data_IF_848325425995
#
_entry.id   IF_848325425995
#
_cell.length_a   1.000
_cell.length_b   1.000
_cell.length_c   1.000
_cell.angle_alpha   90.00
_cell.angle_beta   90.00
_cell.angle_gamma   90.00
#
_symmetry.space_group_name_H-M   'P 1'
#
loop_
_entity.id
_entity.type
_entity.pdbx_description
1 polymer ?
#
# COMPACT_ATOMS: atom_id res chain seq x y z
N UNK A 1 -34.31 -6.29 -2.09
CA UNK A 1 -32.56 -6.86 -2.99
C UNK A 1 -32.01 -5.58 -3.46
N UNK A 2 -32.77 -4.40 -4.10
CA UNK A 2 -31.41 -3.55 -4.77
C UNK A 2 -31.31 -2.35 -3.87
N UNK A 3 -32.46 -2.19 -2.76
CA UNK A 3 -32.12 -1.16 -1.66
C UNK A 3 -30.79 -1.27 -1.22
N UNK A 4 -30.45 -3.02 -0.86
CA UNK A 4 -29.32 -3.72 -0.30
C UNK A 4 -28.27 -3.13 -0.80
N UNK A 5 -27.94 -3.55 -1.79
CA UNK A 5 -26.72 -3.38 -2.84
C UNK A 5 -26.49 -2.01 -3.09
N UNK A 6 -27.24 -0.75 -3.05
CA UNK A 6 -27.11 0.29 -3.15
C UNK A 6 -26.50 0.94 -1.98
N UNK A 7 -27.08 0.63 -1.02
CA UNK A 7 -26.68 0.86 0.64
C UNK A 7 -25.00 0.61 1.09
N UNK A 8 -24.53 -1.21 0.76
CA UNK A 8 -23.40 -1.18 0.41
C UNK A 8 -22.56 -0.45 -0.35
N UNK A 9 -23.33 0.10 -1.79
CA UNK A 9 -22.32 0.88 -2.31
C UNK A 9 -21.83 1.94 -1.55
N UNK A 10 -22.96 2.79 -0.93
CA UNK A 10 -22.69 4.11 -0.05
C UNK A 10 -21.79 3.85 0.92
N UNK A 11 -21.93 2.59 1.81
CA UNK A 11 -20.91 2.54 3.16
C UNK A 11 -19.40 1.93 2.79
N UNK A 12 -19.24 1.44 1.41
CA UNK A 12 -18.20 1.61 0.61
C UNK A 12 -17.43 2.72 0.22
N UNK A 13 -18.11 3.77 0.01
CA UNK A 13 -17.53 4.69 -0.50
C UNK A 13 -17.38 5.56 0.74
N UNK A 14 -18.35 5.58 2.16
CA UNK A 14 -17.82 5.80 3.22
C UNK A 14 -16.68 5.48 3.85
N UNK A 15 -16.34 4.43 3.87
CA UNK A 15 -15.04 3.52 4.28
C UNK A 15 -13.65 4.32 3.30
N UNK A 16 -13.69 3.73 2.05
CA UNK A 16 -13.05 4.41 1.33
C UNK A 16 -12.31 5.84 1.48
N UNK A 17 -13.46 6.93 2.19
CA UNK A 17 -12.91 8.73 2.20
C UNK A 17 -12.14 8.55 3.63
N UNK A 18 -12.91 7.40 4.51
CA UNK A 18 -11.84 7.60 5.71
C UNK A 18 -10.64 6.81 5.50
N UNK A 19 -10.46 5.71 5.23
CA UNK A 19 -8.94 4.92 4.45
C UNK A 19 -8.15 6.40 3.94
N UNK A 20 -8.75 7.24 3.28
CA UNK A 20 -8.02 8.20 2.45
C UNK A 20 -7.69 9.31 3.76
N UNK A 21 -8.27 9.64 4.73
CA UNK A 21 -7.43 10.75 5.94
C UNK A 21 -6.50 9.81 6.71
N UNK A 22 -6.88 8.30 6.97
CA UNK A 22 -5.94 7.51 7.31
C UNK A 22 -4.25 7.52 6.38
N UNK A 23 -4.63 7.45 5.38
CA UNK A 23 -3.40 7.39 4.84
C UNK A 23 -2.81 8.39 5.02
N UNK A 24 -3.34 9.97 5.48
CA UNK A 24 -2.57 10.59 5.41
C UNK A 24 -2.20 11.12 6.44
N UNK A 25 -2.76 11.06 7.32
CA UNK A 25 -2.67 10.95 8.77
C UNK A 25 -0.90 10.02 8.81
N UNK A 26 -0.91 8.83 8.89
CA UNK A 26 -0.50 7.83 8.49
C UNK A 26 1.45 8.33 7.68
N UNK A 27 0.96 8.40 6.91
CA UNK A 27 2.23 9.17 6.04
C UNK A 27 2.89 10.46 6.31
N UNK A 28 2.16 11.27 7.39
CA UNK A 28 2.64 12.60 7.72
C UNK A 28 3.09 12.28 8.96
N UNK A 29 2.73 11.01 9.93
CA UNK A 29 3.84 10.44 10.86
C UNK A 29 4.82 9.92 10.43
N UNK A 30 5.42 9.28 9.38
CA UNK A 30 6.21 8.52 8.66
C UNK A 30 7.32 9.49 8.26
N UNK A 31 7.03 10.79 7.80
CA UNK A 31 7.53 11.78 7.19
C UNK A 31 7.63 11.43 5.59
N UNK A 32 6.46 10.80 5.07
CA UNK A 32 6.72 9.98 3.76
C UNK A 32 5.09 10.92 3.29
N UNK A 33 4.82 10.85 1.62
CA UNK A 33 3.90 11.10 0.94
C UNK A 33 3.17 10.18 1.16
N UNK A 34 1.72 10.03 1.06
CA UNK A 34 1.06 8.93 0.65
C UNK A 34 1.44 7.61 -0.86
N UNK A 35 1.99 8.50 -1.69
CA UNK A 35 2.12 7.56 -2.84
C UNK A 35 3.24 7.02 -2.27
N UNK A 36 4.84 7.56 -1.67
CA UNK A 36 5.85 6.83 -1.03
C UNK A 36 6.06 5.80 -0.11
N UNK A 37 4.76 5.97 1.15
CA UNK A 37 4.04 4.99 1.87
C UNK A 37 3.79 3.84 1.30
N UNK A 38 2.69 3.89 0.42
CA UNK A 38 2.15 2.38 -0.85
C UNK A 38 3.34 1.96 -1.30
N UNK A 39 3.96 2.44 -2.13
CA UNK A 39 5.03 2.39 -2.74
C UNK A 39 6.26 1.60 -1.82
N UNK A 40 7.03 1.56 -0.45
CA UNK A 40 7.11 0.87 0.52
C UNK A 40 6.89 -0.31 0.57
N UNK A 41 5.43 0.09 1.23
CA UNK A 41 4.49 -1.07 1.45
C UNK A 41 4.30 -2.02 0.30
N UNK A 42 4.15 -1.84 -0.77
CA UNK A 42 3.91 -2.73 -1.73
C UNK A 42 5.08 -3.66 -2.29
N UNK A 43 6.22 -2.81 -2.14
CA UNK A 43 7.60 -3.51 -2.21
C UNK A 43 7.53 -4.46 -1.37
N UNK A 44 7.13 -4.34 0.17
CA UNK A 44 8.09 -4.98 1.28
C UNK A 44 6.38 -6.43 0.98
N UNK A 45 5.96 -5.86 0.80
CA UNK A 45 4.51 -7.03 0.99
C UNK A 45 4.13 -8.06 -0.52
N UNK A 46 4.61 -7.68 -1.74
CA UNK A 46 4.02 -8.44 -2.92
C UNK A 46 5.63 -8.57 -3.50
N UNK A 47 6.43 -7.97 -3.02
CA UNK A 47 7.99 -8.34 -3.91
C UNK A 47 8.16 -8.13 -5.26
N UNK A 48 7.96 -6.86 -5.57
CA UNK A 48 7.87 -7.21 -6.90
C UNK A 48 9.50 -7.30 -7.95
N UNK A 49 9.42 -8.03 -8.70
CA UNK A 49 10.90 -8.21 -9.59
C UNK A 49 11.39 -6.82 -10.25
N UNK A 50 10.57 -5.76 -10.56
CA UNK A 50 10.65 -4.63 -11.24
C UNK A 50 9.79 -3.37 -11.00
N UNK A 51 10.50 -2.64 -11.23
CA UNK A 51 9.22 -0.89 -11.51
C UNK A 51 8.35 -1.03 -12.11
N UNK A 52 8.16 -1.47 -13.44
CA UNK A 52 6.59 -1.93 -13.81
C UNK A 52 5.57 -2.72 -13.32
N UNK A 53 5.98 -3.64 -12.40
CA UNK A 53 4.99 -4.66 -11.71
C UNK A 53 4.68 -3.28 -10.59
N UNK A 54 5.63 -2.89 -10.03
CA UNK A 54 5.70 -1.66 -8.75
C UNK A 54 4.42 -0.35 -9.18
N UNK A 55 4.67 -0.13 -10.57
CA UNK A 55 3.59 1.21 -10.93
C UNK A 55 1.69 0.06 -11.53
N UNK A 56 2.29 -0.60 -11.90
CA UNK A 56 0.74 -1.58 -11.99
C UNK A 56 -0.06 -1.83 -10.89
N UNK A 57 0.81 -2.40 -9.29
CA UNK A 57 0.00 -2.29 -7.84
C UNK A 57 -0.20 -1.26 -7.87
N UNK A 58 0.80 0.06 -7.92
CA UNK A 58 0.07 0.95 -7.56
C UNK A 58 -1.21 1.88 -8.53
N UNK A 59 -1.03 1.38 -9.56
CA UNK A 59 -1.97 2.12 -10.39
C UNK A 59 -1.53 3.73 -10.84
N UNK A 60 -0.21 3.64 -10.89
CA UNK A 60 0.44 5.11 -11.45
C UNK A 60 1.19 4.93 -12.51
N UNK A 61 1.42 6.55 -13.84
CA UNK A 61 1.79 6.52 -14.66
C UNK A 61 3.47 6.53 -14.21
N UNK A 62 3.98 6.13 -15.75
CA UNK A 62 5.71 6.14 -15.42
C UNK A 62 6.34 7.42 -14.91
N UNK A 63 5.34 8.18 -15.26
CA UNK A 63 6.58 9.81 -14.85
C UNK A 63 6.09 9.85 -13.55
N UNK A 64 4.60 9.38 -13.04
CA UNK A 64 4.85 9.55 -11.27
C UNK A 64 5.20 8.36 -10.33
N UNK A 65 5.47 7.62 -11.24
CA UNK A 65 6.53 6.57 -10.58
C UNK A 65 7.85 6.43 -10.79
N UNK A 66 8.22 7.35 -11.42
CA UNK A 66 9.94 7.98 -11.52
C UNK A 66 10.19 8.91 -10.31
N UNK A 67 9.20 9.90 -9.95
CA UNK A 67 9.33 10.94 -9.07
C UNK A 67 8.89 10.00 -7.39
N UNK A 68 8.58 9.44 -7.28
CA UNK A 68 8.15 8.65 -6.13
C UNK A 68 9.19 7.77 -6.23
N UNK A 69 10.11 6.61 -6.90
CA UNK A 69 11.15 6.29 -6.66
C UNK A 69 12.82 7.02 -6.56
N UNK A 70 13.06 8.54 -7.20
CA UNK A 70 13.63 9.17 -7.03
C UNK A 70 13.43 9.67 -5.68
N UNK A 71 12.57 10.02 -5.05
CA UNK A 71 12.38 10.73 -3.35
C UNK A 71 13.00 9.13 -2.72
N UNK A 72 12.13 8.32 -2.69
CA UNK A 72 12.64 7.17 -1.89
C UNK A 72 14.06 6.97 -1.79
N UNK A 73 15.04 6.54 -3.08
CA UNK A 73 16.15 6.35 -3.12
C UNK A 73 16.96 7.84 -2.57
N UNK A 74 16.85 8.74 -2.91
CA UNK A 74 17.42 9.91 -2.25
C UNK A 74 17.05 9.76 -0.62
N UNK A 75 16.29 9.36 0.33
CA UNK A 75 15.45 9.03 1.68
C UNK A 75 16.58 8.11 1.61
N UNK A 76 16.98 7.12 0.88
CA UNK A 76 17.75 5.78 1.33
C UNK A 76 17.32 4.75 1.68
N UNK A 77 15.70 4.52 1.05
CA UNK A 77 14.96 3.25 1.57
C UNK A 77 14.62 2.42 0.41
N UNK A 78 15.44 2.52 -0.80
CA UNK A 78 15.64 1.98 -1.82
C UNK A 78 16.35 1.95 -2.45
N UNK A 79 16.88 0.56 -2.85
CA UNK A 79 17.80 0.97 -4.12
C UNK A 79 17.37 0.26 -5.68
N UNK A 80 18.08 1.34 -7.10
CA UNK A 80 17.60 0.68 -8.16
C UNK A 80 18.90 0.30 -8.83
N UNK A 81 18.86 -1.05 -9.36
CA UNK A 81 19.73 -1.60 -10.48
C UNK A 81 18.87 -2.19 -11.66
N UNK A 82 19.77 -1.89 -12.82
CA UNK A 82 19.56 -2.23 -14.01
C UNK A 82 19.80 -3.69 -14.28
N UNK A 83 18.87 -4.46 -14.71
CA UNK A 83 19.24 -5.91 -15.42
C UNK A 83 20.36 -6.05 -16.44
N UNK A 84 21.33 -6.48 -15.92
CA UNK A 84 22.43 -6.79 -16.94
C UNK A 84 21.72 -7.31 -18.05
N UNK A 85 21.05 -8.85 -18.04
CA UNK A 85 20.69 -9.52 -19.27
C UNK A 85 19.45 -8.31 -20.25
N UNK A 86 18.96 -7.26 -19.29
CA UNK A 86 17.92 -6.64 -20.37
C UNK A 86 17.80 -5.34 -19.47
N UNK A 87 18.54 -4.27 -20.30
CA UNK A 87 18.53 -3.15 -19.90
C UNK A 87 17.60 -2.07 -19.63
N UNK A 88 16.32 -2.80 -20.25
CA UNK A 88 14.70 -2.27 -19.71
C UNK A 88 14.25 -2.79 -19.10
N UNK A 89 14.69 -3.38 -18.02
CA UNK A 89 14.08 -4.22 -16.86
C UNK A 89 15.10 -3.35 -15.54
N UNK A 90 14.10 -2.24 -15.15
CA UNK A 90 14.82 -1.44 -13.97
C UNK A 90 14.58 -2.40 -12.46
N UNK A 91 15.18 -3.18 -11.95
CA UNK A 91 14.98 -3.65 -10.39
C UNK A 91 15.19 -3.25 -9.45
N UNK A 92 14.24 -3.30 -8.24
CA UNK A 92 13.72 -1.70 -7.24
C UNK A 92 13.42 -3.46 -5.95
N UNK A 93 14.58 -2.80 -5.12
CA UNK A 93 14.74 -3.45 -3.47
C UNK A 93 14.65 -2.25 -2.67
N UNK A 94 14.06 -2.88 -1.46
CA UNK A 94 14.11 -2.19 -0.06
C UNK A 94 15.48 -2.16 0.37
N UNK A 95 15.92 -1.50 1.17
CA UNK A 95 17.48 -1.18 1.89
C UNK A 95 17.20 -1.83 3.41
N UNK A 96 17.90 -2.05 4.51
CA UNK A 96 17.80 -2.12 5.80
C UNK A 96 16.48 -1.33 6.23
N UNK A 97 16.96 0.15 5.89
CA UNK A 97 15.92 1.27 6.11
C UNK A 97 14.58 0.98 5.95
N UNK A 98 14.44 1.20 4.27
CA UNK A 98 13.63 0.74 3.44
C UNK A 98 12.68 -0.06 4.13
N UNK A 99 13.04 -1.72 4.51
CA UNK A 99 12.44 -2.63 5.39
C UNK A 99 11.95 -2.34 6.59
N UNK A 100 12.58 -1.64 7.48
CA UNK A 100 12.07 -0.58 8.85
C UNK A 100 11.45 0.08 8.98
N UNK A 101 11.46 1.01 7.40
CA UNK A 101 10.12 2.03 7.18
C UNK A 101 8.97 0.80 7.31
N UNK A 102 8.65 0.28 6.21
CA UNK A 102 7.55 -0.47 6.13
C UNK A 102 7.15 -1.42 7.25
N UNK A 103 7.95 -2.00 8.04
CA UNK A 103 7.29 -2.66 9.56
C UNK A 103 6.90 -2.07 10.26
N UNK A 104 7.42 -0.71 10.23
CA UNK A 104 6.79 0.86 11.25
C UNK A 104 5.39 1.18 10.66
N UNK A 105 5.22 1.52 9.54
CA UNK A 105 3.83 1.84 8.33
C UNK A 105 3.22 0.39 9.10
N UNK A 106 3.40 -1.13 8.82
CA UNK A 106 2.70 -2.11 8.87
C UNK A 106 1.95 -1.86 10.81
N UNK A 107 3.18 -1.63 11.12
CA UNK A 107 2.72 -1.41 13.11
C UNK A 107 2.05 -0.73 13.30
N UNK A 108 2.01 0.45 12.82
CA UNK A 108 1.03 1.49 12.90
C UNK A 108 0.15 1.44 12.36
N UNK A 109 -0.24 0.87 11.40
CA UNK A 109 -1.46 0.29 10.54
C UNK A 109 -2.19 -0.93 11.65
N UNK A 110 -1.21 -1.83 12.18
CA UNK A 110 -1.86 -2.70 13.01
C UNK A 110 -3.16 -2.19 14.17
N UNK A 111 -2.59 -0.50 15.12
CA UNK A 111 -2.71 -0.37 15.79
C UNK A 111 -3.83 0.44 15.82
N UNK A 112 -4.04 1.09 14.44
CA UNK A 112 -4.85 2.16 13.86
C UNK A 112 -6.28 1.00 13.46
N UNK A 113 -5.87 -0.49 13.09
CA UNK A 113 -7.04 -1.23 12.87
C UNK A 113 -7.29 -2.13 14.50
N UNK A 114 -6.31 -2.24 15.27
CA UNK A 114 -7.19 -2.42 16.63
C UNK A 114 -8.42 -1.39 17.10
N UNK A 115 -7.77 -0.18 17.03
CA UNK A 115 -8.57 0.80 18.01
C UNK A 115 -9.83 1.05 17.03
N UNK A 116 -9.66 0.91 16.00
CA UNK A 116 -11.33 1.07 14.93
C UNK A 116 -11.92 -0.68 15.45
N UNK A 117 -11.16 -1.84 15.38
CA UNK A 117 -12.10 -3.03 15.21
C UNK A 117 -11.91 -3.95 15.99
N UNK A 118 -11.32 -3.60 17.44
CA UNK A 118 -10.49 -4.39 18.39
C UNK A 118 -12.25 -4.62 19.00
N UNK A 119 -13.35 -4.23 19.06
CA UNK A 119 -14.81 -4.59 19.93
C UNK A 119 -15.40 -5.46 18.77
N UNK A 120 -14.88 -5.80 17.85
CA UNK A 120 -15.76 -6.81 16.55
C UNK A 120 -15.66 -7.76 17.24
N UNK A 121 -16.41 -9.15 16.94
CA UNK A 121 -16.21 -10.38 16.82
C UNK A 121 -15.30 -11.02 15.85
N UNK A 122 -14.50 -11.58 15.94
CA UNK A 122 -13.35 -12.28 15.69
C UNK A 122 -13.69 -13.03 14.43
N UNK A 123 -14.92 -13.39 13.75
CA UNK A 123 -15.70 -13.92 12.88
C UNK A 123 -16.23 -13.24 12.11
N UNK A 124 -16.34 -11.92 12.21
CA UNK A 124 -16.95 -10.89 11.68
C UNK A 124 -15.43 -10.37 10.80
N UNK A 125 -14.38 -10.67 11.68
CA UNK A 125 -13.14 -9.98 10.73
C UNK A 125 -12.95 -10.61 9.97
N UNK A 126 -12.63 -12.47 10.52
CA UNK A 126 -12.51 -13.01 9.48
C UNK A 126 -13.23 -13.07 8.07
N UNK A 127 -14.59 -12.77 7.93
CA UNK A 127 -15.13 -12.76 7.15
C UNK A 127 -15.05 -11.55 6.21
N UNK A 128 -14.75 -10.37 6.76
CA UNK A 128 -14.40 -9.81 6.22
C UNK A 128 -13.21 -9.36 5.35
N UNK A 129 -11.99 -10.00 6.29
CA UNK A 129 -10.54 -10.50 5.51
C UNK A 129 -10.82 -11.42 4.27
N UNK A 130 -11.62 -12.31 4.44
CA UNK A 130 -12.23 -13.26 3.38
C UNK A 130 -12.72 -12.39 1.86
N UNK A 131 -13.70 -11.19 2.47
CA UNK A 131 -14.33 -10.56 1.66
C UNK A 131 -13.15 -9.87 0.53
N UNK A 132 -12.58 -8.94 1.54
CA UNK A 132 -11.12 -8.31 0.67
C UNK A 132 -10.25 -9.19 -0.14
N UNK A 133 -10.31 -10.18 -0.07
CA UNK A 133 -9.01 -11.16 -0.65
C UNK A 133 -9.59 -11.45 -1.85
N UNK A 134 -11.34 -11.47 -1.98
CA UNK A 134 -12.14 -11.82 -3.19
C UNK A 134 -11.99 -10.78 -4.03
N UNK A 135 -12.05 -9.62 -3.15
CA UNK A 135 -11.64 -8.40 -4.65
C UNK A 135 -10.94 -8.28 -4.86
N UNK A 136 -9.47 -8.20 -4.32
CA UNK A 136 -8.18 -8.44 -5.10
C UNK A 136 -8.02 -9.50 -6.38
N UNK A 137 -9.36 -10.71 -6.36
CA UNK A 137 -8.72 -11.18 -7.33
C UNK A 137 -9.79 -11.23 -8.91
N UNK A 138 -10.22 -10.37 -8.90
CA UNK A 138 -10.97 -9.82 -10.22
C UNK A 138 -10.44 -8.69 -10.95
#
# INVERSE_FOLDING_TARGET
>A
MESSRTDIGIELLRITLRCRDIDKHLAAKVGLTVDEMHCVCAIHSEKPSCVKEVSEILDVNATRMSKILATLERKGFITRTIDMSDHRKEQITLTALGVKMAERILSICTQIGNKMWGGWPPEVMSDISRLLQTVDSQ
#
